data_IF_113532194145
#
_entry.id   IF_113532194145
#
_cell.length_a   1.000
_cell.length_b   1.000
_cell.length_c   1.000
_cell.angle_alpha   90.00
_cell.angle_beta   90.00
_cell.angle_gamma   90.00
#
_symmetry.space_group_name_H-M   'P 1'
#
loop_
_entity.id
_entity.type
_entity.pdbx_description
1 polymer ?
#
# COMPACT_ATOMS: atom_id res chain seq x y z
N UNK A 1 2.57 -25.38 5.21
CA UNK A 1 2.36 -25.91 3.58
C UNK A 1 1.33 -24.77 3.06
N UNK A 2 0.49 -23.94 3.58
CA UNK A 2 -0.11 -22.70 3.34
C UNK A 2 0.61 -21.56 2.90
N UNK A 3 1.49 -21.51 3.64
CA UNK A 3 2.57 -20.43 3.47
C UNK A 3 3.08 -20.29 2.28
N UNK A 4 4.16 -21.47 1.67
CA UNK A 4 4.93 -21.10 0.53
C UNK A 4 4.00 -21.20 -0.62
N UNK A 5 2.72 -21.19 -0.93
CA UNK A 5 2.06 -21.26 -2.15
C UNK A 5 2.21 -19.49 -2.61
N UNK A 6 2.14 -18.82 -1.04
CA UNK A 6 1.57 -17.29 -1.47
C UNK A 6 2.66 -16.25 -1.95
N UNK A 7 3.99 -16.77 -1.15
CA UNK A 7 4.95 -16.09 -1.53
C UNK A 7 5.83 -16.50 -3.22
N UNK A 8 5.24 -17.38 -3.13
CA UNK A 8 5.81 -17.95 -4.59
C UNK A 8 4.86 -17.67 -5.67
N UNK A 9 3.60 -17.41 -5.78
CA UNK A 9 2.90 -16.60 -5.60
C UNK A 9 3.23 -15.00 -6.64
N UNK A 10 3.83 -14.21 -5.69
CA UNK A 10 4.01 -12.74 -5.63
C UNK A 10 5.61 -12.58 -6.65
N UNK A 11 6.52 -13.75 -6.15
CA UNK A 11 7.83 -14.04 -7.09
C UNK A 11 7.55 -14.00 -7.99
N UNK A 12 6.44 -14.82 -8.48
CA UNK A 12 6.07 -15.39 -10.19
C UNK A 12 5.67 -13.98 -10.94
N UNK A 13 4.51 -13.04 -10.36
CA UNK A 13 3.87 -11.73 -10.43
C UNK A 13 5.61 -10.98 -10.71
N UNK A 14 5.93 -10.38 -9.79
CA UNK A 14 7.03 -9.74 -9.42
C UNK A 14 8.05 -10.31 -10.82
N UNK A 15 8.56 -11.39 -10.60
CA UNK A 15 9.47 -11.80 -11.53
C UNK A 15 9.14 -11.64 -13.27
N UNK A 16 7.41 -11.98 -13.74
CA UNK A 16 6.92 -11.50 -15.03
C UNK A 16 7.27 -9.87 -15.25
N UNK A 17 6.69 -9.33 -14.35
CA UNK A 17 6.83 -7.87 -14.00
C UNK A 17 8.45 -7.30 -14.74
N UNK A 18 9.64 -8.34 -14.06
CA UNK A 18 11.19 -7.80 -14.39
C UNK A 18 11.29 -8.34 -15.78
N UNK A 19 10.71 -9.94 -16.23
CA UNK A 19 11.05 -10.43 -17.61
C UNK A 19 10.03 -9.39 -18.48
N UNK A 20 9.43 -8.36 -18.40
CA UNK A 20 8.74 -7.23 -18.96
C UNK A 20 9.18 -6.68 -19.49
N UNK A 21 10.57 -6.31 -18.98
CA UNK A 21 11.48 -4.93 -18.82
C UNK A 21 11.46 -4.32 -17.52
N UNK A 22 10.50 -4.60 -17.05
CA UNK A 22 10.40 -3.53 -15.21
C UNK A 22 12.27 -3.94 -14.78
N UNK A 23 13.51 -2.48 -15.30
CA UNK A 23 13.97 -2.36 -14.52
C UNK A 23 14.39 -2.20 -13.11
N UNK A 24 13.95 -0.76 -12.86
CA UNK A 24 13.67 -0.54 -11.48
C UNK A 24 12.42 -0.32 -10.77
N UNK A 25 12.05 0.01 -9.43
CA UNK A 25 10.80 0.35 -8.58
C UNK A 25 11.14 1.10 -7.54
N UNK A 26 11.20 2.49 -7.29
CA UNK A 26 11.32 3.19 -6.41
C UNK A 26 10.70 3.47 -5.30
N UNK A 27 9.32 3.47 -5.63
CA UNK A 27 8.25 3.13 -4.37
C UNK A 27 7.33 1.89 -4.75
N UNK A 28 6.99 1.02 -3.65
CA UNK A 28 5.59 -0.03 -3.81
C UNK A 28 4.75 0.32 -2.75
N UNK A 29 3.66 0.75 -2.60
CA UNK A 29 2.18 0.86 -1.59
C UNK A 29 1.64 -0.05 -2.04
N UNK A 30 1.91 -0.65 -0.63
CA UNK A 30 0.91 -1.75 -0.82
C UNK A 30 0.03 -2.53 0.09
N UNK A 31 -0.96 -3.05 0.45
CA UNK A 31 -1.78 -3.33 1.52
C UNK A 31 -1.47 -4.63 2.65
N UNK A 32 -0.28 -4.69 2.86
CA UNK A 32 0.21 -5.32 3.86
C UNK A 32 -0.38 -7.03 3.74
N UNK A 33 -0.22 -7.28 2.37
CA UNK A 33 -0.60 -8.95 1.94
C UNK A 33 0.76 -9.98 2.52
N UNK A 34 0.68 -11.02 2.99
CA UNK A 34 1.52 -11.88 3.34
C UNK A 34 2.40 -12.48 2.71
N UNK A 35 3.41 -12.17 2.63
CA UNK A 35 4.85 -12.66 1.68
C UNK A 35 4.96 -11.66 0.83
N UNK A 36 4.11 -10.76 0.62
CA UNK A 36 4.35 -10.20 -0.59
C UNK A 36 5.63 -8.88 -0.34
N UNK A 37 6.06 -8.11 1.08
CA UNK A 37 7.00 -7.23 1.27
C UNK A 37 8.36 -8.17 0.53
N UNK A 38 8.42 -9.61 1.41
CA UNK A 38 9.51 -10.26 0.81
C UNK A 38 9.42 -10.74 -0.16
N UNK A 39 8.69 -10.97 -1.01
CA UNK A 39 8.68 -11.25 -2.62
C UNK A 39 9.47 -9.78 -3.34
N UNK A 40 9.05 -8.19 -3.01
CA UNK A 40 9.05 -7.32 -3.68
C UNK A 40 10.84 -7.18 -3.67
N UNK A 41 11.08 -7.41 -1.92
CA UNK A 41 12.56 -6.93 -1.62
C UNK A 41 13.68 -8.57 -2.08
N UNK A 42 13.19 -10.05 -2.70
CA UNK A 42 13.75 -10.56 -3.37
C UNK A 42 14.25 -10.19 -4.60
N UNK A 43 13.15 -9.42 -5.79
CA UNK A 43 12.99 -9.52 -6.70
C UNK A 43 13.80 -7.91 -7.56
N UNK A 44 13.34 -6.52 -6.20
CA UNK A 44 13.63 -5.59 -6.56
C UNK A 44 14.13 -5.26 -5.08
N UNK A 45 15.24 -5.53 -4.75
CA UNK A 45 15.53 -4.95 -3.52
C UNK A 45 16.17 -3.36 -2.99
N UNK A 46 16.35 -2.77 -4.26
CA UNK A 46 16.15 -1.22 -3.79
C UNK A 46 14.78 -0.79 -3.64
N UNK A 47 13.84 -1.36 -3.58
CA UNK A 47 12.43 -0.53 -3.62
C UNK A 47 11.99 -0.28 -2.16
N UNK A 48 11.82 1.06 -2.25
CA UNK A 48 10.99 1.49 -0.87
C UNK A 48 9.54 1.18 -0.83
N UNK A 49 9.05 0.08 0.36
CA UNK A 49 7.76 -0.43 0.31
C UNK A 49 6.85 0.26 1.14
N UNK A 50 6.00 0.68 1.57
CA UNK A 50 5.39 1.74 2.25
C UNK A 50 3.90 0.90 2.11
N UNK A 51 3.23 0.53 3.33
CA UNK A 51 2.42 -0.17 3.87
C UNK A 51 1.17 0.71 3.96
N UNK A 52 0.01 0.55 3.20
CA UNK A 52 -1.12 1.50 3.74
C UNK A 52 -1.93 1.77 4.34
N UNK A 53 -1.39 2.37 5.17
CA UNK A 53 -2.13 3.03 6.53
C UNK A 53 -3.44 2.70 6.51
N UNK A 54 -4.16 3.21 5.71
CA UNK A 54 -5.70 3.04 5.72
C UNK A 54 -6.04 1.47 5.93
N UNK A 55 -5.47 0.97 5.44
CA UNK A 55 -5.78 -1.04 5.38
C UNK A 55 -5.13 -1.27 6.75
N UNK A 56 -3.76 -0.56 7.23
CA UNK A 56 -3.71 -0.87 8.83
C UNK A 56 -4.36 -0.89 9.39
N UNK A 57 -5.42 0.33 9.57
CA UNK A 57 -6.33 1.13 10.56
C UNK A 57 -7.49 0.11 10.58
N UNK A 58 -8.21 -0.03 9.17
CA UNK A 58 -8.98 -1.19 8.93
C UNK A 58 -8.85 -2.45 9.57
N UNK A 59 -7.70 -2.80 9.51
CA UNK A 59 -7.21 -4.14 9.85
C UNK A 59 -7.21 -4.17 11.45
N UNK A 60 -6.63 -3.01 12.22
CA UNK A 60 -6.36 -2.65 13.63
C UNK A 60 -7.62 -2.97 14.15
N UNK A 61 -8.72 -2.04 13.68
CA UNK A 61 -9.97 -1.82 14.66
C UNK A 61 -10.82 -3.44 14.63
N UNK A 62 -10.01 -4.60 13.56
CA UNK A 62 -11.15 -5.78 13.87
C UNK A 62 -10.81 -6.17 15.55
N UNK A 63 -9.84 -5.97 16.10
CA UNK A 63 -9.20 -6.49 16.93
C UNK A 63 -9.48 -5.24 18.34
N UNK A 64 -10.21 -4.41 18.30
CA UNK A 64 -10.66 -3.28 18.82
C UNK A 64 -12.10 -3.23 19.43
N UNK A 65 -12.50 -3.56 20.59
CA UNK A 65 -13.91 -3.52 21.10
C UNK A 65 -14.98 -2.24 20.40
N UNK A 66 -15.26 -2.69 20.01
CA UNK A 66 -17.06 -1.31 19.76
C UNK A 66 -17.18 0.27 20.38
N UNK A 67 -16.79 -0.57 21.03
CA UNK A 67 -16.96 0.86 22.40
C UNK A 67 -15.86 1.73 22.76
N UNK A 68 -14.42 1.23 22.55
CA UNK A 68 -13.28 1.56 22.77
C UNK A 68 -13.20 2.15 21.43
N UNK A 69 -13.41 1.85 20.31
CA UNK A 69 -12.57 2.12 19.05
C UNK A 69 -13.01 3.62 18.60
N UNK A 70 -13.85 4.64 19.23
CA UNK A 70 -14.14 5.98 19.03
C UNK A 70 -12.93 7.06 19.92
N UNK A 71 -12.59 6.20 21.10
CA UNK A 71 -10.67 6.53 21.87
C UNK A 71 -9.94 6.73 21.23
N UNK A 72 -10.00 5.15 20.87
CA UNK A 72 -8.46 4.19 20.34
C UNK A 72 -8.54 5.18 18.44
N UNK A 73 -9.74 5.35 17.67
CA UNK A 73 -9.07 5.74 16.38
C UNK A 73 -8.65 7.32 17.05
N UNK A 74 -8.99 8.12 17.71
CA UNK A 74 -8.53 9.48 18.22
C UNK A 74 -6.97 9.68 18.88
N UNK A 75 -6.26 8.90 19.26
CA UNK A 75 -5.01 8.24 19.61
C UNK A 75 -4.50 7.78 18.52
N UNK A 76 -5.23 7.01 17.53
CA UNK A 76 -4.45 6.28 16.43
C UNK A 76 -3.94 7.43 15.42
N UNK A 77 -5.00 8.09 15.34
CA UNK A 77 -4.46 9.54 14.64
C UNK A 77 -3.24 10.61 14.87
N UNK A 78 -3.03 10.19 16.05
CA UNK A 78 -1.80 11.12 16.36
C UNK A 78 -0.60 10.48 16.13
N UNK A 79 -0.59 8.68 15.80
CA UNK A 79 0.43 8.23 15.46
C UNK A 79 0.28 8.35 13.74
N UNK A 80 -0.29 8.91 12.99
CA UNK A 80 -0.20 8.60 11.56
C UNK A 80 -0.12 9.85 10.79
N UNK A 81 -0.89 10.72 11.81
CA UNK A 81 -0.69 12.57 11.50
C UNK A 81 0.38 12.86 12.00
N UNK A 82 0.99 12.28 12.77
CA UNK A 82 2.15 12.95 13.32
C UNK A 82 3.21 13.64 12.25
N UNK A 83 4.03 14.76 12.63
CA UNK A 83 4.77 15.74 11.77
C UNK A 83 5.82 14.53 11.12
N UNK A 84 6.31 14.59 12.00
CA UNK A 84 7.81 13.22 12.11
C UNK A 84 7.22 11.97 12.38
N UNK A 85 8.62 11.27 12.02
CA UNK A 85 8.99 9.55 12.63
C UNK A 85 8.81 9.46 14.07
N UNK A 86 9.84 10.46 14.40
CA UNK A 86 9.81 10.33 16.09
C UNK A 86 8.37 11.06 17.03
N UNK A 87 7.79 11.62 16.49
CA UNK A 87 6.62 12.25 16.77
C UNK A 87 5.88 10.90 16.75
N UNK A 88 5.25 10.06 15.45
CA UNK A 88 4.60 8.97 15.30
C UNK A 88 4.97 8.21 16.12
N UNK A 89 6.71 7.49 16.40
CA UNK A 89 6.70 6.54 17.19
C UNK A 89 6.49 7.36 18.85
N UNK A 90 6.87 8.06 19.47
CA UNK A 90 6.22 8.73 20.99
C UNK A 90 4.81 8.73 20.94
N UNK A 91 3.98 8.89 20.25
CA UNK A 91 2.52 8.44 20.06
C UNK A 91 2.06 7.13 20.30
N UNK A 92 3.01 6.09 19.21
CA UNK A 92 2.84 4.82 18.84
C UNK A 92 2.84 4.48 20.77
N UNK A 93 4.25 4.87 21.51
CA UNK A 93 4.40 4.56 22.61
C UNK A 93 3.25 4.54 23.66
N UNK A 94 2.74 6.11 23.88
CA UNK A 94 1.29 6.70 23.84
C UNK A 94 0.70 5.95 24.15
N UNK A 95 0.05 5.46 23.03
CA UNK A 95 -1.02 4.52 22.47
C UNK A 95 -0.97 3.02 22.84
N UNK A 96 0.31 2.53 23.04
CA UNK A 96 0.46 1.22 23.93
C UNK A 96 0.69 1.26 25.38
N UNK A 97 1.20 2.15 25.96
CA UNK A 97 0.61 2.69 27.38
C UNK A 97 -0.73 2.89 27.65
N UNK A 98 -1.53 3.19 27.01
CA UNK A 98 -3.05 3.43 27.15
C UNK A 98 -3.63 2.19 27.16
N UNK A 99 -3.27 0.85 25.84
CA UNK A 99 -4.42 0.62 25.26
C UNK A 99 -3.39 -1.25 25.04
N UNK A 100 -2.44 -0.96 25.27
CA UNK A 100 -1.03 -2.37 25.09
C UNK A 100 -1.54 -3.52 25.64
N UNK A 101 -1.78 -3.43 26.51
CA UNK A 101 -2.86 -4.37 28.17
C UNK A 101 -3.84 -5.12 27.52
N UNK A 102 -4.98 -3.90 26.78
CA UNK A 102 -6.00 -4.50 26.56
C UNK A 102 -6.19 -5.12 25.04
N UNK A 103 -5.56 -4.29 24.24
CA UNK A 103 -5.25 -4.43 22.91
C UNK A 103 -4.01 -4.53 22.09
N UNK A 104 -3.10 -5.75 22.66
CA UNK A 104 -1.93 -6.10 22.36
C UNK A 104 -1.49 -6.32 21.07
N UNK A 105 -2.37 -7.64 20.33
CA UNK A 105 -2.58 -7.57 18.67
C UNK A 105 -2.90 -6.14 18.52
N UNK A 106 -3.63 -5.45 18.14
CA UNK A 106 -3.77 -4.12 17.68
C UNK A 106 -2.67 -3.19 17.62
N UNK A 107 -1.41 -3.06 19.19
CA UNK A 107 -0.44 -2.46 19.20
C UNK A 107 0.92 -3.53 18.10
N UNK A 108 0.62 -4.58 18.30
CA UNK A 108 2.12 -5.70 17.88
C UNK A 108 1.53 -5.40 16.36
N UNK A 109 0.85 -5.48 15.81
CA UNK A 109 0.46 -5.19 14.44
C UNK A 109 0.97 -4.07 13.31
N UNK A 110 1.23 -2.70 14.49
CA UNK A 110 1.49 -1.34 14.15
C UNK A 110 3.20 -1.20 14.20
N UNK A 111 3.57 -1.98 15.43
CA UNK A 111 5.17 -2.42 16.14
C UNK A 111 5.81 -3.40 14.71
N UNK A 112 5.19 -3.90 14.35
CA UNK A 112 6.04 -5.40 13.68
C UNK A 112 6.12 -4.92 12.18
N UNK A 113 5.10 -3.84 11.58
CA UNK A 113 4.97 -3.30 10.48
C UNK A 113 5.46 -2.04 10.68
N UNK A 114 5.99 -1.13 11.27
CA UNK A 114 6.50 -0.14 11.23
C UNK A 114 7.37 0.13 9.92
N UNK A 115 8.70 -0.44 9.99
CA UNK A 115 9.49 0.12 9.45
C UNK A 115 9.12 0.16 7.61
N UNK A 116 7.76 -0.35 7.43
CA UNK A 116 7.50 -0.20 5.86
C UNK A 116 5.97 0.63 6.04
N UNK A 117 5.41 1.08 7.72
CA UNK A 117 4.35 2.10 7.36
C UNK A 117 4.92 3.19 7.80
N UNK A 118 5.68 3.78 7.85
CA UNK A 118 6.55 4.69 8.20
C UNK A 118 7.34 5.40 7.10
N UNK A 119 7.65 4.63 6.33
CA UNK A 119 8.11 5.09 4.76
C UNK A 119 7.79 6.21 4.16
N UNK A 120 6.91 7.22 4.43
CA UNK A 120 6.50 8.34 3.73
C UNK A 120 7.29 9.27 4.38
N UNK A 121 7.80 8.90 5.92
CA UNK A 121 8.01 10.58 6.60
C UNK A 121 9.32 10.70 6.06
N UNK A 122 9.83 9.80 5.01
CA UNK A 122 11.22 9.78 4.26
C UNK A 122 11.00 11.21 3.39
N UNK A 123 9.67 11.37 2.73
CA UNK A 123 9.62 12.29 1.44
C UNK A 123 8.66 13.21 2.13
N UNK A 124 8.58 14.30 0.91
CA UNK A 124 8.07 15.57 1.14
C UNK A 124 6.16 15.49 0.93
N UNK A 125 5.63 16.61 1.01
CA UNK A 125 4.54 16.47 0.76
C UNK A 125 3.88 16.14 -0.10
N UNK A 126 4.32 16.64 -1.76
CA UNK A 126 4.25 16.11 -2.84
C UNK A 126 4.59 14.65 -2.97
N UNK A 127 5.61 13.83 -2.61
CA UNK A 127 5.34 12.52 -3.04
C UNK A 127 4.76 11.76 -1.93
N UNK A 128 3.88 12.59 -0.62
CA UNK A 128 3.31 11.23 0.45
C UNK A 128 1.95 11.96 -0.53
N UNK A 129 1.37 12.75 -1.07
CA UNK A 129 0.02 12.84 -1.38
C UNK A 129 0.15 11.70 -2.60
N UNK A 130 0.96 11.59 -3.33
CA UNK A 130 0.84 10.35 -4.37
C UNK A 130 0.59 9.20 -3.70
N UNK A 131 1.54 8.81 -2.71
CA UNK A 131 1.39 7.59 -1.73
C UNK A 131 0.07 7.45 -1.09
N UNK A 132 -0.43 8.28 -0.34
CA UNK A 132 -1.59 8.55 0.14
C UNK A 132 -3.17 8.19 -0.78
N UNK A 133 -3.02 8.81 -2.00
CA UNK A 133 -3.89 8.74 -3.39
C UNK A 133 -4.39 7.59 -3.30
N UNK A 134 -5.75 7.03 -2.80
CA UNK A 134 -6.47 5.66 -3.04
C UNK A 134 -7.30 5.92 -4.35
N UNK A 135 -7.51 6.94 -5.13
CA UNK A 135 -8.14 7.58 -5.91
C UNK A 135 -8.01 6.54 -6.91
N UNK A 136 -6.90 6.53 -7.23
CA UNK A 136 -7.02 5.50 -8.98
C UNK A 136 -7.22 4.30 -8.49
N UNK A 137 -6.62 3.95 -7.40
CA UNK A 137 -7.26 2.04 -7.07
C UNK A 137 -8.19 1.58 -7.13
N UNK A 138 -8.97 2.91 -6.03
CA UNK A 138 -10.56 2.76 -5.81
C UNK A 138 -11.76 2.80 -6.84
N UNK A 139 -10.65 3.84 -7.87
CA UNK A 139 -11.78 3.96 -8.83
C UNK A 139 -11.50 2.59 -10.09
N UNK A 140 -10.75 1.87 -10.08
CA UNK A 140 -10.43 0.74 -10.49
C UNK A 140 -11.35 -0.54 -10.09
N UNK A 141 -11.33 -0.70 -8.73
CA UNK A 141 -11.87 -1.68 -7.59
C UNK A 141 -13.29 -1.63 -7.74
N UNK A 142 -14.04 -0.13 -8.01
CA UNK A 142 -15.25 0.41 -8.29
C UNK A 142 -15.81 0.06 -9.65
N UNK A 143 -15.29 -0.08 -10.21
CA UNK A 143 -15.44 -0.47 -11.56
C UNK A 143 -15.72 -1.98 -11.47
N UNK A 144 -14.31 -2.83 -11.10
CA UNK A 144 -14.45 -3.71 -11.16
C UNK A 144 -15.70 -4.70 -10.78
N UNK A 145 -15.84 -3.98 -8.68
CA UNK A 145 -17.14 -4.04 -8.12
C UNK A 145 -18.71 -4.03 -9.75
N UNK A 146 -18.87 -3.43 -9.93
CA UNK A 146 -19.79 -3.01 -10.85
C UNK A 146 -20.30 -3.98 -11.79
N UNK A 147 -19.35 -4.41 -12.54
CA UNK A 147 -19.41 -5.52 -13.47
C UNK A 147 -18.89 -6.77 -13.15
N UNK A 148 -19.06 -7.21 -12.17
CA UNK A 148 -18.86 -8.47 -11.68
C UNK A 148 -20.44 -8.43 -10.37
N UNK A 149 -21.21 -7.41 -9.47
CA UNK A 149 -21.95 -7.44 -9.14
C UNK A 149 -23.30 -8.57 -9.72
N UNK A 150 -23.52 -8.03 -11.03
CA UNK A 150 -24.72 -8.47 -11.87
C UNK A 150 -24.53 -10.11 -11.62
N UNK A 151 -23.13 -10.71 -11.44
CA UNK A 151 -22.89 -12.16 -12.20
C UNK A 151 -22.70 -12.81 -11.05
N UNK A 152 -24.18 -14.03 -10.15
CA UNK A 152 -23.39 -14.69 -8.84
C UNK A 152 -22.77 -16.01 -8.70
N UNK A 153 -22.32 -16.38 -10.45
CA UNK A 153 -20.86 -17.62 -10.40
C UNK A 153 -20.43 -16.96 -11.75
N UNK A 154 -19.14 -17.35 -12.40
CA UNK A 154 -18.70 -17.83 -13.07
C UNK A 154 -18.40 -18.63 -13.56
N UNK A 155 -18.55 -19.44 -14.77
CA UNK A 155 -18.42 -20.57 -15.33
C UNK A 155 -16.70 -21.11 -14.92
N UNK A 156 -15.61 -20.19 -15.20
CA UNK A 156 -14.54 -20.77 -15.22
C UNK A 156 -13.63 -19.15 -14.91
N UNK A 157 -12.01 -19.04 -14.20
CA UNK A 157 -11.47 -18.59 -14.38
C UNK A 157 -10.99 -17.24 -15.67
N UNK A 158 -11.03 -17.97 -16.45
CA UNK A 158 -10.89 -17.15 -17.41
C UNK A 158 -12.11 -16.37 -17.85
N UNK A 159 -13.21 -16.41 -18.08
CA UNK A 159 -14.65 -15.97 -17.84
C UNK A 159 -14.40 -14.48 -17.12
N UNK A 160 -13.85 -15.10 -15.99
CA UNK A 160 -13.45 -13.71 -14.81
C UNK A 160 -12.68 -12.63 -15.24
N UNK A 161 -11.34 -13.50 -15.95
CA UNK A 161 -10.31 -12.64 -16.67
C UNK A 161 -10.74 -11.64 -17.52
N UNK A 162 -11.60 -12.37 -18.75
CA UNK A 162 -12.01 -11.44 -19.43
C UNK A 162 -13.11 -10.46 -19.23
N UNK A 163 -13.76 -10.64 -18.59
CA UNK A 163 -14.75 -9.16 -17.88
C UNK A 163 -13.75 -8.24 -17.01
N UNK A 164 -13.11 -8.89 -16.58
CA UNK A 164 -12.62 -7.82 -15.23
C UNK A 164 -11.27 -6.99 -16.44
N UNK A 165 -10.56 -7.86 -17.42
CA UNK A 165 -9.86 -6.74 -18.59
C UNK A 165 -10.69 -6.10 -19.68
N UNK A 166 -11.99 -6.31 -20.19
CA UNK A 166 -12.75 -5.83 -20.72
C UNK A 166 -13.23 -4.20 -19.90
N UNK A 167 -12.69 -4.40 -18.80
CA UNK A 167 -13.49 -3.03 -17.95
C UNK A 167 -12.14 -1.99 -17.60
N UNK A 168 -11.36 -2.98 -17.50
CA UNK A 168 -9.75 -2.06 -17.45
C UNK A 168 -9.83 -1.15 -18.59
N UNK A 169 -9.66 -2.29 -19.74
CA UNK A 169 -9.40 -1.57 -21.10
C UNK A 169 -10.66 -0.15 -21.62
N UNK A 170 -11.86 -0.32 -20.93
CA UNK A 170 -12.92 0.65 -21.00
C UNK A 170 -12.04 1.61 -20.10
N UNK A 171 -11.64 1.65 -19.02
CA UNK A 171 -11.09 2.58 -18.01
C UNK A 171 -10.17 2.94 -18.29
N UNK A 172 -9.18 2.63 -18.74
CA UNK A 172 -8.42 2.86 -18.99
C UNK A 172 -7.85 4.17 -20.36
N UNK A 173 -8.83 4.13 -21.17
CA UNK A 173 -9.39 5.48 -22.33
C UNK A 173 -9.81 6.13 -21.44
N UNK A 174 -10.10 6.67 -20.58
CA UNK A 174 -10.16 7.33 -19.82
C UNK A 174 -9.21 8.34 -19.15
N UNK A 175 -8.16 7.56 -18.50
CA UNK A 175 -6.73 8.15 -18.07
C UNK A 175 -6.13 8.81 -18.86
N UNK A 176 -6.58 10.03 -19.05
CA UNK A 176 -6.30 11.24 -20.02
C UNK A 176 -5.27 12.30 -19.11
N UNK A 177 -6.13 12.64 -18.46
CA UNK A 177 -4.90 13.48 -17.69
C UNK A 177 -3.82 12.99 -16.45
N UNK A 178 -2.57 13.67 -16.95
CA UNK A 178 -1.66 13.76 -16.35
C UNK A 178 -1.80 13.79 -15.04
N UNK A 179 -0.94 13.02 -13.78
CA UNK A 179 -0.29 13.44 -12.59
C UNK A 179 -0.40 15.27 -12.36
N UNK A 180 -1.45 15.62 -11.19
CA UNK A 180 -1.20 16.99 -10.54
C UNK A 180 -0.04 17.30 -10.20
N UNK A 181 1.13 18.30 -10.80
CA UNK A 181 2.07 18.81 -9.95
C UNK A 181 3.48 17.61 -10.13
N UNK A 182 3.52 16.40 -11.74
CA UNK A 182 3.89 15.59 -11.83
C UNK A 182 5.51 16.06 -12.08
N UNK A 183 5.93 17.33 -12.28
CA UNK A 183 7.24 17.55 -12.60
C UNK A 183 7.67 17.59 -11.33
N UNK A 184 7.23 18.73 -10.60
CA UNK A 184 7.45 18.47 -9.08
C UNK A 184 8.21 17.46 -8.31
N UNK A 185 6.89 16.39 -9.09
CA UNK A 185 7.24 15.26 -8.01
C UNK A 185 8.14 14.63 -8.58
N UNK A 186 8.76 14.48 -9.92
CA UNK A 186 9.46 14.13 -10.51
C UNK A 186 11.06 15.41 -10.41
N UNK A 187 11.24 15.94 -10.06
CA UNK A 187 12.48 17.05 -9.53
C UNK A 187 12.92 16.54 -7.53
N UNK A 188 11.69 15.90 -7.26
CA UNK A 188 11.82 15.75 -5.85
C UNK A 188 12.34 13.63 -5.82
N UNK A 189 11.83 13.62 -7.05
CA UNK A 189 12.24 11.54 -7.46
C UNK A 189 13.85 11.76 -7.68
N UNK A 190 14.53 12.63 -8.74
CA UNK A 190 15.81 13.09 -8.76
C UNK A 190 16.79 12.94 -7.88
N UNK A 191 15.95 13.46 -6.48
CA UNK A 191 16.78 13.81 -5.19
C UNK A 191 17.13 12.92 -4.07
N UNK A 192 15.69 12.09 -4.27
CA UNK A 192 15.67 11.16 -3.36
C UNK A 192 16.57 9.88 -3.55
N UNK A 193 16.13 9.19 -5.43
CA UNK A 193 16.58 8.55 -5.74
C UNK A 193 17.60 8.13 -6.86
N UNK A 194 18.67 9.72 -6.92
CA UNK A 194 19.67 10.45 -7.49
C UNK A 194 20.39 9.38 -8.86
N UNK A 195 20.90 8.48 -7.48
CA UNK A 195 21.61 7.08 -7.98
C UNK A 195 21.42 5.80 -8.47
N UNK A 196 19.96 6.06 -8.66
CA UNK A 196 18.68 4.96 -9.97
C UNK A 196 18.25 6.05 -10.34
N UNK A 197 17.87 7.37 -10.68
CA UNK A 197 17.40 8.06 -11.68
C UNK A 197 17.73 8.26 -12.50
N UNK A 198 19.57 8.35 -12.64
CA UNK A 198 20.32 9.25 -13.72
C UNK A 198 20.47 8.11 -14.67
N UNK A 199 20.01 6.85 -14.11
CA UNK A 199 20.33 6.00 -15.39
C UNK A 199 19.47 5.44 -16.27
N UNK A 200 17.93 6.73 -16.27
CA UNK A 200 16.91 6.75 -16.80
C UNK A 200 16.90 8.36 -17.93
N UNK A 201 17.33 8.66 -17.51
CA UNK A 201 17.41 10.45 -18.24
C UNK A 201 19.01 10.85 -19.06
#
# INVERSE_FOLDING_TARGET
MFLKGILTSWLNILTELKNRGVEDIFIASIDGLKGFPEAINSVFPKTEIQLCVIHQIRNTLKYVASKDQKQFKKQLKEVYKAPTEQAALLSLDQLDDNWGKKYSLAIKSWRNNWDNLSTYFKYPEEIKTIIYTTNAVEALHRQFRKVTKSKSLFPNDDALKKMLYLAYRDLSKKWTMPIRDWALVLSNFSIYFKDRFDDFT
#
